data_IF_558915311274
#
_entry.id   IF_558915311274
#
_cell.length_a   1.000
_cell.length_b   1.000
_cell.length_c   1.000
_cell.angle_alpha   90.00
_cell.angle_beta   90.00
_cell.angle_gamma   90.00
#
_symmetry.space_group_name_H-M   'P 1'
#
loop_
_entity.id
_entity.type
_entity.pdbx_description
1 polymer ?
#
# COMPACT_ATOMS: atom_id res chain seq x y z
N UNK A 1 -50.94 49.32 3.75
CA UNK A 1 -52.09 50.10 5.74
C UNK A 1 -50.80 49.75 6.74
N UNK A 2 -50.12 51.11 7.11
CA UNK A 2 -49.50 50.59 8.63
C UNK A 2 -48.17 49.54 8.61
N UNK A 3 -46.56 50.35 8.27
CA UNK A 3 -46.31 51.43 9.06
C UNK A 3 -45.89 50.66 11.01
N UNK A 4 -44.47 50.95 11.08
CA UNK A 4 -43.42 51.26 12.40
C UNK A 4 -43.48 50.05 12.80
N UNK A 5 -42.05 50.06 13.59
CA UNK A 5 -40.91 51.08 13.74
C UNK A 5 -40.24 50.49 14.44
N UNK A 6 -38.70 51.48 13.82
CA UNK A 6 -37.25 51.32 14.30
C UNK A 6 -37.03 51.54 16.04
N UNK A 7 -36.43 51.04 16.45
CA UNK A 7 -36.09 51.21 17.83
C UNK A 7 -34.09 51.06 17.43
N UNK A 8 -33.57 52.39 17.99
CA UNK A 8 -32.13 52.40 18.07
C UNK A 8 -31.78 52.62 19.33
N UNK A 9 -30.66 52.06 19.67
CA UNK A 9 -29.73 52.79 20.45
C UNK A 9 -29.97 53.09 21.67
N UNK A 10 -28.86 52.75 22.55
CA UNK A 10 -27.75 53.90 22.69
C UNK A 10 -26.23 53.12 23.33
N UNK A 11 -25.49 53.78 22.95
CA UNK A 11 -23.91 53.80 22.93
C UNK A 11 -23.42 54.25 24.51
N UNK A 12 -22.50 53.82 25.46
CA UNK A 12 -21.44 54.68 25.90
C UNK A 12 -21.56 54.45 27.77
N UNK A 13 -20.51 53.48 28.18
CA UNK A 13 -19.42 54.34 29.11
C UNK A 13 -18.23 53.49 29.05
N UNK A 14 -17.31 54.30 28.81
CA UNK A 14 -16.01 54.33 28.77
C UNK A 14 -15.25 54.02 30.20
N UNK A 15 -14.69 53.46 30.81
CA UNK A 15 -13.94 53.91 31.75
C UNK A 15 -13.02 52.44 31.44
N UNK A 16 -11.13 52.86 31.39
CA UNK A 16 -10.35 52.91 31.80
C UNK A 16 -9.05 53.58 33.39
N UNK A 17 -8.12 52.54 33.22
CA UNK A 17 -7.35 51.73 33.91
C UNK A 17 -6.93 51.26 35.20
N UNK A 18 -6.31 50.10 35.61
CA UNK A 18 -5.80 50.00 36.30
C UNK A 18 -4.73 49.01 36.28
N UNK A 19 -3.40 49.00 36.49
CA UNK A 19 -2.15 48.53 35.62
C UNK A 19 -2.05 46.92 37.02
N UNK A 20 -1.40 45.87 37.09
CA UNK A 20 -1.41 44.82 37.88
C UNK A 20 -0.39 44.08 36.27
N UNK A 21 0.79 44.39 36.48
CA UNK A 21 2.18 43.44 36.15
C UNK A 21 1.39 42.08 36.44
N UNK A 22 1.30 40.77 35.69
CA UNK A 22 1.42 39.35 35.84
C UNK A 22 2.09 38.95 34.93
N UNK A 23 3.17 38.07 35.02
CA UNK A 23 3.65 37.29 33.89
C UNK A 23 2.72 36.28 33.95
N UNK A 24 2.45 35.66 32.74
CA UNK A 24 2.33 34.62 32.49
C UNK A 24 2.64 33.78 31.73
N UNK A 25 4.20 32.79 31.80
CA UNK A 25 4.27 32.19 30.69
C UNK A 25 3.53 31.28 30.69
N UNK A 26 3.28 31.70 29.76
CA UNK A 26 2.26 30.40 28.57
C UNK A 26 3.63 29.90 27.50
N UNK A 27 3.67 28.43 28.16
CA UNK A 27 4.67 27.56 27.79
C UNK A 27 4.11 27.32 26.50
N UNK A 28 4.52 26.80 25.46
CA UNK A 28 3.99 26.56 24.74
C UNK A 28 4.61 25.24 24.23
N UNK A 29 3.46 24.68 24.46
CA UNK A 29 3.98 22.77 24.25
C UNK A 29 3.51 22.73 22.93
N UNK A 30 4.51 22.77 22.02
CA UNK A 30 4.71 22.18 20.31
C UNK A 30 5.14 20.91 21.26
N UNK A 31 3.81 19.79 20.46
CA UNK A 31 3.82 18.89 20.32
C UNK A 31 4.48 17.99 19.12
N UNK A 32 5.42 17.56 19.48
CA UNK A 32 6.31 17.00 18.15
C UNK A 32 5.57 15.90 17.78
N UNK A 33 4.31 15.86 17.58
CA UNK A 33 4.21 14.78 15.92
C UNK A 33 5.50 13.97 15.57
N UNK A 34 6.67 13.27 16.32
CA UNK A 34 7.23 12.73 15.68
C UNK A 34 6.56 11.49 14.70
N UNK A 35 6.29 12.08 13.43
CA UNK A 35 5.65 10.86 12.51
C UNK A 35 7.25 10.23 12.36
N UNK A 36 6.94 9.01 13.40
CA UNK A 36 8.23 8.36 12.97
C UNK A 36 7.86 7.32 11.59
N UNK A 37 9.13 7.70 10.47
CA UNK A 37 8.97 7.21 9.35
C UNK A 37 9.97 5.99 10.00
N UNK A 38 9.12 5.37 9.88
CA UNK A 38 9.93 3.91 9.89
C UNK A 38 10.50 3.14 8.39
N UNK A 39 11.92 3.30 9.28
CA UNK A 39 13.04 3.56 7.69
C UNK A 39 12.95 2.14 7.90
N UNK A 40 12.41 1.49 6.55
CA UNK A 40 12.25 -0.09 6.44
C UNK A 40 13.54 -0.35 6.22
N UNK A 41 14.51 -0.93 7.72
CA UNK A 41 15.64 -1.07 7.60
C UNK A 41 15.62 -3.05 7.04
N UNK A 42 16.99 -2.66 6.65
CA UNK A 42 17.27 -4.19 5.63
C UNK A 42 17.60 -5.20 7.12
N UNK A 43 16.44 -5.73 7.39
CA UNK A 43 15.97 -6.69 8.76
C UNK A 43 16.05 -7.93 8.05
N UNK A 44 15.94 -9.00 8.83
CA UNK A 44 15.97 -10.30 9.07
C UNK A 44 15.08 -10.95 7.79
N UNK A 45 15.16 -11.63 6.61
CA UNK A 45 14.24 -11.88 5.95
C UNK A 45 12.62 -12.11 6.63
N UNK A 46 11.83 -12.25 6.19
CA UNK A 46 10.40 -12.36 6.66
C UNK A 46 9.83 -13.49 5.49
N UNK A 47 9.31 -14.10 5.83
CA UNK A 47 8.25 -15.67 5.08
C UNK A 47 6.90 -15.25 5.90
N UNK A 48 6.47 -15.30 4.66
CA UNK A 48 4.87 -15.81 4.82
C UNK A 48 4.55 -17.10 4.02
N UNK A 49 3.19 -18.26 4.56
CA UNK A 49 2.82 -19.01 3.80
C UNK A 49 1.30 -18.60 3.27
N UNK A 50 0.72 -19.19 2.80
CA UNK A 50 -0.50 -19.30 1.97
C UNK A 50 -1.05 -20.24 1.37
N UNK A 51 -2.18 -20.53 1.38
CA UNK A 51 -3.15 -21.64 0.59
C UNK A 51 -3.56 -20.74 -0.31
N UNK A 52 -3.34 -21.06 -1.78
CA UNK A 52 -3.86 -20.42 -2.70
C UNK A 52 -4.53 -21.05 -3.81
N UNK A 53 -5.97 -20.30 -3.84
CA UNK A 53 -7.06 -21.33 -4.27
C UNK A 53 -7.32 -20.29 -5.70
N UNK A 54 -7.56 -20.97 -6.93
CA UNK A 54 -7.34 -20.23 -8.00
C UNK A 54 -9.12 -20.49 -8.70
N UNK A 55 -9.79 -20.08 -8.14
CA UNK A 55 -11.33 -19.67 -8.64
C UNK A 55 -11.76 -19.80 -10.08
N UNK A 56 -11.05 -19.46 -11.31
CA UNK A 56 -10.95 -19.32 -12.30
C UNK A 56 -10.65 -20.94 -13.04
N UNK A 57 -9.71 -21.62 -12.28
CA UNK A 57 -9.48 -23.51 -12.73
C UNK A 57 -10.01 -24.29 -12.26
N UNK A 58 -10.60 -23.93 -10.31
CA UNK A 58 -10.71 -24.65 -9.71
C UNK A 58 -9.97 -25.73 -9.14
N UNK A 59 -8.31 -24.79 -9.10
CA UNK A 59 -6.58 -25.20 -8.34
C UNK A 59 -6.80 -24.52 -7.12
N UNK A 60 -6.03 -25.46 -6.41
CA UNK A 60 -5.28 -25.01 -5.02
C UNK A 60 -4.17 -25.75 -4.49
N UNK A 61 -3.75 -24.79 -4.10
CA UNK A 61 -1.83 -25.10 -3.76
C UNK A 61 -1.51 -24.15 -2.74
N UNK A 62 -0.05 -24.70 -2.38
CA UNK A 62 0.50 -23.78 -1.02
C UNK A 62 1.30 -22.96 -1.86
N UNK A 63 1.43 -21.84 -1.32
CA UNK A 63 3.16 -20.96 -1.94
C UNK A 63 3.63 -20.28 -0.79
N UNK A 64 5.17 -20.33 -0.88
CA UNK A 64 5.71 -19.63 0.12
C UNK A 64 6.27 -17.93 -0.69
N UNK A 65 6.25 -17.15 0.87
CA UNK A 65 6.76 -16.07 0.06
C UNK A 65 7.91 -15.62 0.91
N UNK A 66 8.78 -14.76 0.62
CA UNK A 66 10.16 -14.73 1.31
C UNK A 66 10.25 -13.17 1.06
N UNK A 67 10.28 -12.29 1.48
CA UNK A 67 10.48 -10.65 1.68
C UNK A 67 12.00 -10.57 2.20
N UNK A 68 13.32 -10.32 1.44
CA UNK A 68 14.50 -10.49 1.77
C UNK A 68 14.62 -9.20 1.93
N UNK A 69 13.96 -7.87 1.67
CA UNK A 69 14.34 -6.44 2.27
C UNK A 69 13.13 -5.60 1.57
N UNK A 70 12.68 -4.82 2.24
CA UNK A 70 11.66 -3.83 2.22
C UNK A 70 12.03 -2.98 1.34
N UNK A 71 10.88 -2.39 0.25
CA UNK A 71 11.14 -1.44 -0.59
C UNK A 71 11.23 0.05 0.16
N UNK A 72 12.32 0.64 0.14
CA UNK A 72 12.54 1.69 0.45
C UNK A 72 11.02 3.28 -0.10
N UNK A 73 11.27 4.27 0.85
CA UNK A 73 10.54 5.38 0.35
C UNK A 73 11.31 5.95 -1.10
N UNK A 74 12.14 6.06 -1.38
CA UNK A 74 12.54 6.53 -2.61
C UNK A 74 12.91 5.51 -3.42
N UNK A 75 12.65 4.14 -3.21
CA UNK A 75 12.35 3.07 -4.49
C UNK A 75 10.81 3.24 -4.65
N UNK A 76 9.83 3.73 -3.54
CA UNK A 76 8.41 3.87 -4.01
C UNK A 76 8.26 4.90 -5.16
N UNK A 77 8.75 6.13 -4.71
CA UNK A 77 8.70 7.05 -5.26
C UNK A 77 9.50 7.27 -6.87
N UNK A 78 10.43 6.57 -7.19
CA UNK A 78 10.94 6.21 -8.28
C UNK A 78 9.73 5.85 -8.78
N UNK A 79 9.26 4.37 -8.62
CA UNK A 79 8.19 3.83 -9.16
C UNK A 79 6.90 4.40 -9.49
N UNK A 80 6.14 5.11 -8.67
CA UNK A 80 5.19 6.28 -8.55
C UNK A 80 5.63 7.32 -9.79
N UNK A 81 6.84 8.28 -10.13
CA UNK A 81 7.07 8.75 -10.72
C UNK A 81 6.93 8.36 -11.98
N UNK A 82 7.53 7.07 -12.20
CA UNK A 82 7.62 6.48 -13.63
C UNK A 82 6.20 6.06 -13.76
N UNK A 83 5.68 5.56 -13.16
CA UNK A 83 3.91 5.21 -13.38
C UNK A 83 3.25 7.30 -13.73
N UNK A 84 3.41 7.84 -12.73
CA UNK A 84 2.32 9.32 -12.93
C UNK A 84 2.71 9.67 -14.38
N UNK A 85 4.27 10.06 -14.32
CA UNK A 85 4.97 10.49 -15.82
C UNK A 85 4.60 10.39 -17.28
N UNK A 86 4.84 9.03 -17.03
CA UNK A 86 4.98 8.31 -18.37
C UNK A 86 4.17 6.98 -18.57
N UNK A 87 3.43 6.53 -17.35
CA UNK A 87 2.42 4.99 -18.15
C UNK A 87 2.83 4.07 -17.24
N UNK A 88 2.07 3.42 -17.72
CA UNK A 88 2.36 1.59 -17.70
C UNK A 88 3.29 0.94 -17.89
N UNK A 89 3.80 1.34 -18.83
CA UNK A 89 5.26 0.65 -19.62
C UNK A 89 6.15 1.16 -18.96
N UNK A 90 6.29 2.53 -18.69
CA UNK A 90 7.43 2.88 -17.84
C UNK A 90 7.49 2.17 -16.67
N UNK A 91 6.85 2.04 -16.05
CA UNK A 91 6.62 1.18 -14.65
C UNK A 91 6.63 -0.14 -14.75
N UNK A 92 6.90 -0.90 -15.31
CA UNK A 92 7.29 -2.45 -16.10
C UNK A 92 8.63 -2.04 -16.08
N UNK A 93 9.29 -0.99 -17.22
CA UNK A 93 10.69 -0.66 -17.26
C UNK A 93 11.38 -0.01 -15.70
N UNK A 94 10.84 0.11 -15.56
CA UNK A 94 11.29 0.47 -13.92
C UNK A 94 11.54 -0.59 -13.07
N UNK A 95 10.44 -1.70 -12.63
CA UNK A 95 10.10 -2.34 -12.10
C UNK A 95 11.25 -3.69 -12.35
N UNK A 96 11.25 -4.10 -14.02
CA UNK A 96 12.64 -4.63 -14.25
C UNK A 96 14.23 -4.42 -13.83
N UNK A 97 14.37 -2.89 -13.43
CA UNK A 97 15.66 -2.39 -13.36
C UNK A 97 15.58 -2.42 -12.23
N UNK A 98 14.41 -2.44 -11.03
CA UNK A 98 14.57 -2.80 -9.63
C UNK A 98 15.15 -3.81 -9.39
N UNK A 99 16.15 -3.97 -8.41
CA UNK A 99 17.03 -4.80 -7.65
C UNK A 99 15.48 -5.76 -6.62
N UNK A 100 15.94 -7.29 -6.74
CA UNK A 100 15.09 -7.87 -6.18
C UNK A 100 14.72 -8.08 -5.04
N UNK A 101 13.05 -7.88 -4.66
CA UNK A 101 13.37 -7.64 -2.81
C UNK A 101 13.06 -9.33 -1.94
N UNK A 102 13.05 -9.93 -2.72
CA UNK A 102 12.32 -11.57 -2.29
C UNK A 102 11.64 -12.15 -3.25
N UNK A 103 11.29 -12.97 -3.10
CA UNK A 103 10.41 -14.19 -4.17
C UNK A 103 9.35 -14.67 -3.39
N UNK A 104 8.79 -15.40 -4.43
CA UNK A 104 7.35 -16.22 -4.37
C UNK A 104 7.33 -17.27 -5.33
N UNK A 105 6.50 -18.45 -4.39
CA UNK A 105 6.26 -19.58 -5.16
C UNK A 105 5.70 -20.57 -4.53
N UNK A 106 5.84 -21.66 -5.44
CA UNK A 106 4.82 -23.05 -4.81
C UNK A 106 6.27 -23.81 -4.01
N UNK A 107 6.30 -24.74 -2.88
CA UNK A 107 7.05 -25.39 -2.01
C UNK A 107 7.91 -25.92 -3.38
N UNK A 108 9.01 -26.04 -3.48
CA UNK A 108 9.68 -27.41 -4.17
C UNK A 108 9.60 -26.89 -5.79
N UNK A 109 9.20 -25.80 -5.92
CA UNK A 109 9.18 -25.61 -7.39
C UNK A 109 10.12 -24.22 -7.67
N UNK A 110 10.35 -23.43 -9.17
CA UNK A 110 10.98 -22.71 -9.50
C UNK A 110 9.88 -21.42 -8.38
N UNK A 111 10.86 -20.62 -7.87
CA UNK A 111 10.15 -18.99 -7.82
C UNK A 111 10.57 -17.73 -8.37
N UNK A 112 9.41 -17.17 -8.38
CA UNK A 112 9.89 -15.89 -8.94
C UNK A 112 10.04 -14.53 -8.43
N UNK A 113 10.71 -13.71 -8.51
CA UNK A 113 11.28 -12.40 -8.16
C UNK A 113 10.18 -11.81 -7.55
N UNK A 114 10.14 -10.94 -6.69
CA UNK A 114 9.41 -10.05 -6.30
C UNK A 114 10.37 -8.54 -6.12
N UNK A 115 10.13 -7.74 -7.24
CA UNK A 115 10.28 -6.40 -7.25
C UNK A 115 10.36 -5.04 -6.61
N UNK A 116 8.84 -5.25 -5.80
CA UNK A 116 8.76 -4.09 -4.64
C UNK A 116 7.83 -5.37 -3.43
N UNK A 117 8.38 -4.41 -2.64
CA UNK A 117 7.47 -4.45 -1.37
C UNK A 117 7.14 -3.87 -0.16
N UNK A 118 5.91 -3.89 0.49
CA UNK A 118 5.51 -2.77 0.75
C UNK A 118 5.00 -3.19 2.26
N UNK A 119 4.93 -2.71 3.26
CA UNK A 119 4.00 -2.68 4.37
C UNK A 119 3.61 -1.31 4.92
N UNK A 120 2.21 -1.06 5.59
CA UNK A 120 1.64 -0.34 5.79
C UNK A 120 0.77 -0.51 7.00
N UNK A 121 0.81 -0.23 8.46
CA UNK A 121 -0.34 -0.51 9.39
C UNK A 121 -1.24 -0.13 8.63
N UNK A 122 -2.54 -1.17 9.18
CA UNK A 122 -3.95 -1.12 9.41
C UNK A 122 -4.50 -0.41 10.54
N UNK A 123 -5.66 0.45 10.55
CA UNK A 123 -6.26 1.19 11.71
C UNK A 123 -6.66 0.88 12.93
N UNK A 124 -7.53 -0.82 12.48
CA UNK A 124 -7.69 -1.33 13.28
C UNK A 124 -6.31 -2.48 14.05
N UNK A 125 -5.27 -2.13 13.27
CA UNK A 125 -4.28 -2.81 13.94
C UNK A 125 -3.74 -4.21 12.97
N UNK A 126 -2.55 -4.40 13.15
CA UNK A 126 -2.12 -5.46 12.28
C UNK A 126 -1.02 -4.78 10.97
N UNK A 127 -1.33 -5.29 9.76
CA UNK A 127 -0.97 -4.56 8.74
C UNK A 127 -1.18 -5.41 6.75
N UNK A 128 -1.50 -4.34 6.03
CA UNK A 128 -1.18 -4.57 4.63
C UNK A 128 0.12 -4.79 4.37
N UNK A 129 0.14 -5.66 3.43
CA UNK A 129 1.22 -6.29 2.94
C UNK A 129 1.60 -6.25 1.03
N UNK A 130 1.81 -4.98 0.24
CA UNK A 130 1.92 -5.17 -0.87
C UNK A 130 2.80 -5.83 -1.85
N UNK A 131 3.15 -6.97 -2.23
CA UNK A 131 4.20 -6.95 -3.17
C UNK A 131 3.86 -6.92 -4.73
N UNK A 132 4.90 -6.90 -5.66
CA UNK A 132 5.37 -6.53 -6.74
C UNK A 132 5.81 -7.50 -8.09
N UNK A 133 5.63 -8.29 -8.92
CA UNK A 133 6.51 -8.90 -9.35
C UNK A 133 6.25 -8.04 -11.46
N UNK A 134 7.35 -8.10 -11.61
CA UNK A 134 7.26 -7.84 -13.25
C UNK A 134 6.98 -8.86 -14.62
N UNK A 135 6.53 -10.06 -13.57
CA UNK A 135 6.08 -10.85 -14.23
C UNK A 135 4.17 -10.94 -14.23
N UNK A 136 3.86 -11.85 -15.35
CA UNK A 136 2.78 -12.58 -14.80
C UNK A 136 3.09 -13.67 -14.44
N UNK A 137 1.87 -14.78 -13.87
CA UNK A 137 1.90 -15.81 -13.16
C UNK A 137 1.31 -17.02 -13.79
N UNK A 138 2.42 -18.29 -13.78
CA UNK A 138 1.66 -19.24 -14.26
C UNK A 138 1.36 -19.52 -15.78
N UNK A 139 0.15 -19.86 -16.10
CA UNK A 139 -0.58 -20.68 -17.07
C UNK A 139 -0.68 -19.99 -18.44
N UNK A 140 -0.58 -18.16 -17.85
CA UNK A 140 -0.46 -17.23 -18.95
C UNK A 140 1.00 -17.03 -19.91
N UNK A 141 1.69 -17.53 -19.70
CA UNK A 141 3.23 -17.51 -20.01
C UNK A 141 3.04 -18.70 -21.16
N UNK A 142 2.33 -19.46 -20.94
CA UNK A 142 1.99 -19.94 -22.50
C UNK A 142 0.83 -19.58 -23.42
N UNK A 143 -0.16 -19.10 -23.17
CA UNK A 143 -0.85 -18.77 -23.77
C UNK A 143 -0.50 -17.81 -24.17
N UNK A 144 -0.03 -17.54 -25.66
CA UNK A 144 0.36 -15.69 -26.71
C UNK A 144 -0.85 -15.16 -26.86
N UNK A 145 -1.56 -14.87 -25.70
CA UNK A 145 -2.64 -14.08 -26.10
C UNK A 145 -1.76 -12.42 -26.28
N UNK A 146 -2.41 -11.92 -27.37
CA UNK A 146 -1.89 -10.35 -27.69
C UNK A 146 -1.61 -9.45 -26.92
N UNK A 147 -3.61 -9.63 -26.47
CA UNK A 147 -3.54 -8.59 -25.06
C UNK A 147 -2.97 -8.94 -23.65
N UNK A 148 -3.01 -10.13 -23.46
CA UNK A 148 -2.00 -10.00 -22.36
C UNK A 148 -0.61 -9.25 -21.94
N UNK A 149 -0.24 -8.79 -23.45
CA UNK A 149 0.83 -7.97 -22.78
C UNK A 149 0.73 -6.78 -22.40
N UNK A 150 -0.51 -5.93 -22.17
CA UNK A 150 -1.05 -4.80 -21.71
C UNK A 150 -1.16 -5.18 -20.36
N UNK A 151 -1.00 -6.55 -19.56
CA UNK A 151 -1.49 -6.88 -18.46
C UNK A 151 -0.31 -7.23 -17.48
N UNK A 152 1.27 -6.52 -17.07
CA UNK A 152 2.51 -7.57 -17.45
C UNK A 152 3.07 -7.61 -15.65
N UNK A 153 1.62 -7.53 -14.66
CA UNK A 153 2.00 -7.61 -13.51
C UNK A 153 1.61 -8.86 -12.67
N UNK A 154 2.27 -8.76 -11.99
CA UNK A 154 1.39 -10.02 -10.82
C UNK A 154 1.61 -8.99 -9.46
N UNK A 155 0.53 -8.52 -9.07
CA UNK A 155 0.25 -7.73 -7.60
C UNK A 155 -0.61 -9.13 -6.20
N UNK A 156 0.75 -8.87 -5.07
CA UNK A 156 -0.45 -9.78 -4.34
C UNK A 156 -0.33 -8.69 -3.23
N UNK A 157 -1.62 -8.71 -2.84
CA UNK A 157 -2.00 -8.11 -1.29
C UNK A 157 -2.42 -9.11 -0.28
N UNK A 158 -1.69 -9.07 0.67
CA UNK A 158 -1.96 -9.35 2.15
C UNK A 158 -2.50 -8.72 3.46
N UNK A 159 -3.19 -9.29 4.14
CA UNK A 159 -3.91 -8.38 5.37
C UNK A 159 -3.88 -9.59 6.36
N UNK A 160 -3.07 -8.72 7.27
CA UNK A 160 -2.73 -9.54 8.54
C UNK A 160 -3.12 -8.87 9.94
N UNK A 161 -3.25 -9.79 10.47
CA UNK A 161 -3.84 -9.24 12.16
C UNK A 161 -2.57 -9.20 12.79
N UNK A 162 -2.73 -8.71 14.29
CA UNK A 162 -1.36 -8.57 14.91
C UNK A 162 -0.55 -9.91 15.23
N UNK A 163 -1.51 -10.89 15.03
CA UNK A 163 -1.07 -12.11 15.21
C UNK A 163 -0.14 -12.47 13.89
N UNK A 164 0.03 -11.92 12.84
CA UNK A 164 0.99 -12.19 11.71
C UNK A 164 -0.06 -13.63 10.64
N UNK A 165 -1.58 -13.25 11.41
CA UNK A 165 -2.36 -14.34 10.58
C UNK A 165 -3.26 -13.00 9.50
N UNK A 166 -3.89 -14.20 8.56
CA UNK A 166 -4.94 -13.25 8.13
C UNK A 166 -4.88 -13.82 6.98
N UNK A 167 -5.28 -13.28 5.78
CA UNK A 167 -6.05 -13.45 3.93
C UNK A 167 -5.67 -12.84 3.34
N UNK A 168 -5.45 -12.23 2.02
CA UNK A 168 -4.91 -11.93 0.99
C UNK A 168 -5.39 -12.49 -0.61
N UNK A 169 -5.34 -11.69 -1.47
CA UNK A 169 -5.60 -11.87 -2.66
C UNK A 169 -4.25 -11.89 -3.95
N UNK A 170 -4.09 -12.41 -4.70
CA UNK A 170 -2.73 -12.13 -5.97
C UNK A 170 -3.57 -12.10 -7.22
N UNK A 171 -3.00 -11.27 -7.64
CA UNK A 171 -3.62 -10.42 -9.49
C UNK A 171 -2.69 -10.79 -10.26
N UNK A 172 -3.22 -12.42 -10.83
CA UNK A 172 -1.83 -12.93 -11.74
C UNK A 172 -1.58 -11.74 -13.32
N UNK A 173 -2.72 -11.59 -13.25
CA UNK A 173 -2.37 -10.86 -14.89
C UNK A 173 -3.26 -9.26 -14.90
N UNK A 174 -2.48 -8.15 -14.21
CA UNK A 174 -2.78 -7.16 -13.74
C UNK A 174 -2.25 -5.63 -14.51
N UNK A 175 -2.94 -4.58 -14.54
CA UNK A 175 -2.25 -3.67 -15.32
C UNK A 175 -2.82 -2.59 -13.77
N UNK A 176 -1.66 -1.91 -13.80
CA UNK A 176 -2.16 -0.43 -12.76
C UNK A 176 -2.19 0.72 -13.31
N UNK A 177 -2.84 0.91 -12.92
CA UNK A 177 -3.49 2.11 -13.49
C UNK A 177 -3.42 3.48 -12.66
N UNK A 178 -3.05 4.62 -12.83
CA UNK A 178 -3.33 6.01 -11.55
C UNK A 178 -4.29 6.32 -12.65
N UNK A 179 -5.04 7.04 -11.70
CA UNK A 179 -6.32 8.18 -12.00
C UNK A 179 -5.61 9.59 -11.13
N UNK A 180 -5.50 9.94 -12.42
CA UNK A 180 -4.77 11.68 -11.54
C UNK A 180 -5.54 12.74 -10.97
N UNK A 181 -7.30 12.47 -11.67
CA UNK A 181 -8.06 13.21 -10.89
C UNK A 181 -8.37 12.80 -9.33
N UNK A 182 -8.46 11.33 -8.77
CA UNK A 182 -8.95 11.25 -8.45
C UNK A 182 -7.63 10.46 -7.09
N UNK A 183 -6.29 10.90 -7.42
CA UNK A 183 -4.93 10.38 -6.69
C UNK A 183 -4.99 8.83 -6.61
N UNK A 184 -5.42 8.23 -7.22
CA UNK A 184 -5.65 7.05 -6.97
C UNK A 184 -4.84 5.59 -8.01
N UNK A 185 -4.79 4.70 -7.54
CA UNK A 185 -3.99 3.70 -8.24
C UNK A 185 -5.44 2.39 -8.41
N UNK A 186 -5.80 1.70 -9.15
CA UNK A 186 -6.77 1.06 -9.91
C UNK A 186 -5.87 -0.30 -10.39
N UNK A 187 -6.39 -1.27 -10.09
CA UNK A 187 -6.06 -3.00 -10.49
C UNK A 187 -6.88 -3.07 -11.76
N UNK A 188 -6.44 -3.14 -12.90
CA UNK A 188 -7.17 -3.84 -13.38
C UNK A 188 -6.87 -5.34 -14.48
N UNK A 189 -7.83 -6.25 -13.72
CA UNK A 189 -7.32 -7.70 -14.03
C UNK A 189 -7.45 -8.18 -15.38
N UNK A 190 -7.20 -8.72 -15.99
CA UNK A 190 -7.37 -9.42 -17.05
C UNK A 190 -8.46 -10.79 -17.24
N UNK A 191 -9.49 -10.39 -17.77
CA UNK A 191 -10.48 -11.38 -17.52
C UNK A 191 -10.60 -12.44 -16.52
N UNK A 192 -9.97 -12.46 -15.38
CA UNK A 192 -9.92 -12.95 -14.06
C UNK A 192 -9.95 -12.52 -12.62
N UNK A 193 -10.80 -13.59 -12.14
CA UNK A 193 -10.79 -13.31 -10.52
C UNK A 193 -9.49 -13.55 -10.27
N UNK A 194 -9.15 -12.45 -9.15
CA UNK A 194 -8.17 -12.72 -7.98
C UNK A 194 -7.74 -13.87 -7.84
N UNK A 195 -6.50 -14.97 -7.10
CA UNK A 195 -6.58 -15.71 -6.58
C UNK A 195 -6.96 -15.71 -5.11
N UNK A 196 -7.26 -16.41 -4.21
CA UNK A 196 -7.54 -16.16 -2.61
C UNK A 196 -6.40 -16.68 -2.80
N UNK A 197 -5.61 -16.35 -1.46
CA UNK A 197 -4.56 -16.41 -0.64
C UNK A 197 -5.59 -16.65 0.78
N UNK A 198 -5.49 -17.91 1.26
CA UNK A 198 -6.40 -18.18 2.47
C UNK A 198 -4.68 -18.62 3.59
N UNK A 199 -5.42 -18.88 4.58
CA UNK A 199 -4.29 -19.00 6.01
C UNK A 199 -3.09 -18.32 5.74
N UNK A 200 -3.01 -17.09 5.31
CA UNK A 200 -2.30 -16.01 5.50
C UNK A 200 -0.65 -16.33 6.53
N UNK A 201 0.05 -17.26 6.58
CA UNK A 201 0.61 -16.58 7.87
C UNK A 201 1.84 -16.25 8.32
N UNK A 202 2.58 -15.74 8.78
CA UNK A 202 4.13 -15.19 9.01
C UNK A 202 4.46 -16.00 9.55
N UNK A 203 5.60 -16.64 8.54
CA UNK A 203 6.39 -18.20 9.59
C UNK A 203 7.46 -16.69 10.46
N UNK A 204 7.70 -17.08 11.78
CA UNK A 204 8.60 -16.87 13.21
C UNK A 204 10.04 -17.30 12.69
N UNK A 205 10.88 -17.03 12.54
CA UNK A 205 12.35 -17.29 12.08
C UNK A 205 13.11 -17.98 12.97
N UNK A 206 13.13 -19.19 12.80
CA UNK A 206 13.30 -19.97 13.33
C UNK A 206 15.06 -19.93 13.92
N UNK A 207 14.98 -19.75 15.38
CA UNK A 207 16.10 -19.20 16.10
C UNK A 207 17.17 -20.50 16.15
#
# INVERSE_FOLDING_TARGET
>A
MKVGARKEFPMNRLLQPTAGSTLLLAGLAAGLFSIAASAQTNGTPERFSATAININNGSAGNIDITVSRWSTDKERDALMSAMVEKGPEKLLDALQDARPVGHFGAPGNLSWDLRFARRTPLPEGGERVILVTDRRIGFWEATNQPRSFQYPFTVIELRLNKDGEGEGKMSIATKVIFDKKENMITLENYDLQPVQLTHVKRERASR
#
